data_IF_598648619018
#
_entry.id   IF_598648619018
#
_cell.length_a   1.000
_cell.length_b   1.000
_cell.length_c   1.000
_cell.angle_alpha   90.00
_cell.angle_beta   90.00
_cell.angle_gamma   90.00
#
_symmetry.space_group_name_H-M   'P 1'
#
loop_
_entity.id
_entity.type
_entity.pdbx_description
1 polymer ?
#
# COMPACT_ATOMS: atom_id res chain seq x y z
N UNK A 1 0.97 18.35 -11.57
CA UNK A 1 0.41 17.43 -9.87
C UNK A 1 1.32 17.19 -9.34
N UNK A 2 1.79 17.38 -7.94
CA UNK A 2 2.60 16.32 -7.67
C UNK A 2 1.88 15.24 -6.75
N UNK A 3 2.28 14.46 -6.46
CA UNK A 3 2.30 13.24 -5.83
C UNK A 3 3.13 12.33 -4.80
N UNK A 4 2.84 12.45 -3.17
CA UNK A 4 3.60 12.09 -2.60
C UNK A 4 3.50 10.53 -2.58
N UNK A 5 3.77 9.56 -2.25
CA UNK A 5 4.00 8.43 -2.07
C UNK A 5 4.77 7.85 -0.64
N UNK A 6 3.90 7.64 0.29
CA UNK A 6 4.42 7.13 2.05
C UNK A 6 4.39 5.61 1.93
N UNK A 7 5.08 4.71 2.23
CA UNK A 7 5.39 3.33 2.45
C UNK A 7 4.57 2.77 3.46
N UNK A 8 4.67 1.62 3.83
CA UNK A 8 4.16 1.31 5.04
C UNK A 8 4.58 1.95 6.13
N UNK A 9 3.86 2.16 7.09
CA UNK A 9 3.51 2.72 8.02
C UNK A 9 3.69 2.43 9.43
N UNK A 10 3.34 1.02 9.92
CA UNK A 10 3.42 0.04 11.10
C UNK A 10 3.30 1.28 12.72
N UNK A 11 1.96 1.96 13.07
CA UNK A 11 1.66 2.84 13.73
C UNK A 11 3.29 4.51 13.25
N UNK A 12 3.74 4.05 12.75
CA UNK A 12 4.91 5.56 12.67
C UNK A 12 4.34 7.08 12.09
N UNK A 13 3.11 6.99 12.84
CA UNK A 13 2.06 7.98 12.34
C UNK A 13 2.71 9.58 12.59
N UNK A 14 3.24 9.92 13.63
CA UNK A 14 4.12 11.08 13.66
C UNK A 14 5.28 11.19 12.26
N UNK A 15 5.88 10.59 12.33
CA UNK A 15 7.04 10.10 10.55
C UNK A 15 5.93 10.94 9.51
N UNK A 16 4.65 10.05 9.40
CA UNK A 16 3.74 10.56 8.27
C UNK A 16 3.43 11.69 8.39
N UNK A 17 2.91 12.41 9.16
CA UNK A 17 2.92 13.69 9.48
C UNK A 17 3.97 14.72 8.94
N UNK A 18 5.13 14.65 10.06
CA UNK A 18 6.26 15.09 9.65
C UNK A 18 6.38 15.01 7.94
N UNK A 19 6.52 13.89 7.22
CA UNK A 19 6.72 13.81 6.05
C UNK A 19 6.18 14.66 4.88
N UNK A 20 4.92 14.50 5.39
CA UNK A 20 3.54 15.68 4.83
C UNK A 20 3.48 16.97 5.26
N UNK A 21 4.13 17.56 5.93
CA UNK A 21 4.68 18.84 6.35
C UNK A 21 5.73 19.33 5.50
N UNK A 22 6.96 18.45 5.49
CA UNK A 22 8.27 18.56 4.75
C UNK A 22 8.16 18.31 2.75
N UNK A 23 7.35 17.50 2.75
CA UNK A 23 7.04 17.57 1.25
C UNK A 23 5.91 17.75 0.63
N UNK A 24 5.40 19.07 0.78
CA UNK A 24 3.72 18.91 0.38
C UNK A 24 3.63 19.04 -1.04
N UNK A 25 2.59 18.31 -1.29
CA UNK A 25 1.54 17.70 -2.36
C UNK A 25 0.04 18.07 -2.50
N UNK A 26 -0.08 17.86 -4.14
CA UNK A 26 -1.64 18.09 -4.06
C UNK A 26 -1.93 16.73 -3.83
N UNK A 27 -1.60 15.56 -4.04
CA UNK A 27 -2.04 14.12 -3.03
C UNK A 27 -1.24 13.27 -2.48
N UNK A 28 -1.34 12.53 -1.40
CA UNK A 28 -1.25 12.00 -0.89
C UNK A 28 -1.22 10.49 -1.21
N UNK A 29 -0.67 9.43 -0.93
CA UNK A 29 -1.06 7.69 -1.38
C UNK A 29 -0.42 7.10 -0.56
N UNK A 30 -1.31 6.39 0.16
CA UNK A 30 -0.32 5.58 1.59
C UNK A 30 -0.67 4.08 1.21
N UNK A 31 0.43 3.39 1.12
CA UNK A 31 0.69 2.14 0.62
C UNK A 31 0.32 0.88 1.35
N UNK A 32 -0.40 1.76 2.29
CA UNK A 32 -0.92 0.54 3.78
C UNK A 32 0.12 -0.20 4.76
N UNK A 33 -0.21 -1.45 5.64
CA UNK A 33 0.16 -1.61 6.44
C UNK A 33 -0.14 -0.30 7.38
N UNK A 34 -0.71 0.31 8.11
CA UNK A 34 -0.95 1.17 9.25
C UNK A 34 -0.48 0.90 10.33
N UNK A 35 -0.76 -0.67 10.84
CA UNK A 35 -0.55 -1.19 12.33
C UNK A 35 0.53 -2.07 12.56
N UNK A 36 0.87 -2.61 13.75
CA UNK A 36 1.53 -3.74 13.74
C UNK A 36 2.88 -3.39 13.63
N UNK A 37 3.59 -2.56 14.51
CA UNK A 37 5.09 -2.24 14.76
C UNK A 37 5.95 -3.52 15.75
N UNK A 38 6.71 -3.54 16.03
CA UNK A 38 7.06 -4.69 16.70
C UNK A 38 7.22 -4.71 18.09
N UNK A 39 6.64 -2.95 18.69
CA UNK A 39 6.85 -2.91 20.31
C UNK A 39 5.20 -2.64 20.39
N UNK A 40 4.69 -2.56 19.66
CA UNK A 40 3.12 -2.12 19.86
C UNK A 40 2.51 -2.08 20.87
N UNK A 41 1.51 -1.57 21.21
CA UNK A 41 0.41 -1.76 22.43
C UNK A 41 -1.03 -1.74 21.88
N UNK A 42 -2.04 -2.12 22.54
CA UNK A 42 -3.61 -1.42 21.85
C UNK A 42 -3.47 -0.12 22.08
N UNK A 43 -3.03 0.76 23.03
CA UNK A 43 -2.75 1.93 22.90
C UNK A 43 -2.11 2.51 21.45
N UNK A 44 -1.06 2.01 21.41
CA UNK A 44 -0.51 2.41 20.12
C UNK A 44 -1.71 2.32 19.01
N UNK A 45 -1.94 1.36 18.67
CA UNK A 45 -3.14 0.85 17.63
C UNK A 45 -4.34 1.81 17.75
N UNK A 46 -4.85 2.26 18.96
CA UNK A 46 -5.84 3.06 18.97
C UNK A 46 -5.13 4.00 18.86
N UNK A 47 -4.71 4.65 18.55
CA UNK A 47 -3.45 6.15 18.48
C UNK A 47 -3.62 5.61 16.90
N UNK A 48 -3.17 5.12 16.18
CA UNK A 48 -2.71 4.85 14.66
C UNK A 48 -4.54 4.67 13.96
N UNK A 49 -5.56 4.02 14.38
CA UNK A 49 -6.84 4.05 14.35
C UNK A 49 -7.65 5.58 14.42
N UNK A 50 -7.16 6.08 15.19
CA UNK A 50 -7.67 7.78 15.30
C UNK A 50 -7.18 8.04 13.84
N UNK A 51 -5.54 8.22 13.96
CA UNK A 51 -5.46 9.29 12.79
C UNK A 51 -5.77 8.76 11.66
N UNK A 52 -5.82 7.45 11.26
CA UNK A 52 -6.17 6.89 10.08
C UNK A 52 -7.90 7.12 9.74
N UNK A 53 -9.02 7.17 10.51
CA UNK A 53 -10.25 7.69 10.84
C UNK A 53 -9.53 9.70 9.91
N UNK A 54 -8.93 10.06 10.72
CA UNK A 54 -8.68 11.50 10.41
C UNK A 54 -8.13 11.92 8.67
N UNK A 55 -7.30 10.99 8.61
CA UNK A 55 -6.75 11.12 7.79
C UNK A 55 -7.52 10.48 6.39
N UNK A 56 -8.26 9.46 6.43
CA UNK A 56 -9.52 9.19 5.86
C UNK A 56 -10.60 10.24 4.95
N UNK A 57 -10.12 10.97 6.13
CA UNK A 57 -11.55 12.38 5.78
C UNK A 57 -10.99 13.12 4.76
N UNK A 58 -9.67 13.62 4.56
CA UNK A 58 -8.59 14.54 3.57
C UNK A 58 -9.23 13.38 2.50
N UNK A 59 -9.63 14.59 1.14
CA UNK A 59 -10.07 14.02 -0.15
C UNK A 59 -8.71 14.03 -0.87
N UNK A 60 -7.45 14.88 -0.41
CA UNK A 60 -6.34 14.45 -0.74
C UNK A 60 -5.37 13.30 -1.14
N UNK A 61 -6.25 12.56 0.28
CA UNK A 61 -5.41 11.29 0.76
C UNK A 61 -5.94 10.32 0.26
N UNK A 62 -5.56 9.18 -0.43
CA UNK A 62 -5.61 7.98 -0.79
C UNK A 62 -4.88 6.59 -0.26
N UNK A 63 -5.86 5.87 0.45
CA UNK A 63 -5.45 4.86 1.20
C UNK A 63 -5.42 3.18 0.53
N UNK A 64 -4.38 2.84 0.62
CA UNK A 64 -3.90 1.38 -0.05
C UNK A 64 -4.44 0.28 1.15
N UNK A 65 -4.67 -0.80 0.84
CA UNK A 65 -4.69 -2.01 1.63
C UNK A 65 -3.35 -2.35 1.92
N UNK A 66 -3.20 -2.52 3.08
CA UNK A 66 -1.88 -3.73 3.41
C UNK A 66 -2.17 -5.05 3.96
N UNK A 67 -1.57 -5.98 4.25
CA UNK A 67 -1.81 -7.14 4.56
C UNK A 67 -1.98 -7.26 6.01
N UNK A 68 -1.55 -6.05 6.80
CA UNK A 68 -1.65 -6.11 8.36
C UNK A 68 -3.19 -5.72 8.75
N UNK A 69 -3.51 -4.43 7.62
CA UNK A 69 -4.59 -3.96 8.12
C UNK A 69 -5.84 -5.04 7.68
N UNK A 70 -5.68 -6.08 6.74
CA UNK A 70 -6.82 -7.08 6.79
C UNK A 70 -7.01 -7.79 7.94
N UNK A 71 -6.33 -8.43 8.69
CA UNK A 71 -6.58 -8.43 9.64
C UNK A 71 -7.85 -7.77 10.49
N UNK A 72 -7.67 -6.92 10.77
CA UNK A 72 -8.36 -5.99 11.46
C UNK A 72 -9.67 -5.35 10.82
N UNK A 73 -9.37 -5.14 9.60
CA UNK A 73 -10.86 -5.35 9.02
C UNK A 73 -11.85 -6.92 8.63
N UNK A 74 -11.37 -7.47 8.59
CA UNK A 74 -11.62 -8.95 8.34
C UNK A 74 -11.43 -9.81 9.67
N UNK A 75 -11.73 -9.42 11.00
CA UNK A 75 -11.19 -10.03 12.19
C UNK A 75 -11.60 -11.85 12.21
N UNK A 76 -12.75 -12.14 11.60
CA UNK A 76 -13.45 -13.30 11.12
C UNK A 76 -12.91 -14.42 10.80
N UNK A 77 -12.33 -13.88 9.75
CA UNK A 77 -11.74 -14.38 8.54
C UNK A 77 -9.78 -14.89 9.00
N UNK A 78 -9.73 -16.27 9.40
CA UNK A 78 -8.23 -16.67 9.83
C UNK A 78 -7.21 -16.43 9.03
N UNK A 79 -7.56 -16.77 7.86
CA UNK A 79 -6.71 -16.38 6.35
C UNK A 79 -5.56 -15.19 6.24
N UNK A 80 -6.59 -14.10 6.97
CA UNK A 80 -5.72 -12.90 6.77
C UNK A 80 -5.36 -12.50 7.54
N UNK A 81 -5.09 -13.21 8.98
CA UNK A 81 -4.92 -12.93 10.10
C UNK A 81 -3.09 -13.23 9.68
N UNK A 82 -2.23 -12.11 10.27
CA UNK A 82 -0.79 -12.06 10.02
C UNK A 82 -0.01 -11.92 11.71
N UNK A 83 1.26 -11.96 11.47
CA UNK A 83 2.17 -11.58 12.62
C UNK A 83 1.27 -9.87 12.89
N UNK A 84 1.62 -10.04 14.62
CA UNK A 84 1.84 -8.68 14.99
C UNK A 84 0.37 -8.85 15.53
N UNK A 85 -0.96 -9.19 14.81
CA UNK A 85 -2.53 -9.13 15.02
C UNK A 85 -2.64 -9.60 16.48
N UNK A 86 -3.55 -9.09 17.66
CA UNK A 86 -3.84 -9.45 18.80
C UNK A 86 -5.48 -9.04 18.56
N UNK A 87 -6.00 -9.84 19.39
CA UNK A 87 -7.57 -9.67 19.75
C UNK A 87 -7.45 -7.78 21.00
N UNK A 88 -6.60 -7.98 21.52
CA UNK A 88 -6.78 -6.60 22.38
C UNK A 88 -6.90 -5.60 21.45
N UNK A 89 -5.33 -5.63 20.60
CA UNK A 89 -5.82 -4.51 18.89
C UNK A 89 -6.64 -4.50 18.27
N UNK A 90 -7.05 -5.48 17.86
CA UNK A 90 -9.02 -5.80 17.06
C UNK A 90 -10.09 -4.84 18.14
N UNK A 91 -10.26 -5.34 19.16
CA UNK A 91 -10.63 -4.81 19.72
C UNK A 91 -10.97 -2.97 19.98
N UNK A 92 -9.82 -2.57 20.34
CA UNK A 92 -9.41 -1.25 20.56
C UNK A 92 -9.66 -0.57 18.95
N UNK A 93 -9.28 -1.10 18.03
CA UNK A 93 -9.52 -0.69 16.66
C UNK A 93 -10.76 -0.47 16.05
N UNK A 94 -11.50 -1.17 16.47
CA UNK A 94 -12.81 -1.37 16.03
C UNK A 94 -13.94 -0.30 16.50
N UNK A 95 -13.33 0.27 17.94
CA UNK A 95 -14.26 1.33 18.58
C UNK A 95 -14.32 2.34 17.77
N UNK A 96 -13.53 2.30 16.69
CA UNK A 96 -12.88 3.59 16.13
C UNK A 96 -12.86 3.24 14.28
N UNK A 97 -12.66 2.48 13.78
CA UNK A 97 -12.45 2.19 12.83
C UNK A 97 -13.51 1.42 12.11
N UNK A 98 -14.82 1.51 11.74
CA UNK A 98 -16.10 0.91 10.91
C UNK A 98 -15.82 0.56 9.64
N UNK A 99 -17.06 -0.64 9.32
CA UNK A 99 -16.71 -0.61 8.39
C UNK A 99 -17.24 0.44 6.95
N UNK A 100 -17.39 1.70 7.19
CA UNK A 100 -17.11 2.72 6.51
C UNK A 100 -16.15 3.17 5.94
N UNK A 101 -15.74 3.03 7.04
CA UNK A 101 -14.05 3.43 6.94
C UNK A 101 -13.32 2.79 6.23
N UNK A 102 -13.27 1.14 6.56
CA UNK A 102 -12.98 0.34 5.55
C UNK A 102 -12.95 0.45 4.32
N UNK A 103 -14.36 0.89 3.68
CA UNK A 103 -14.56 0.89 2.33
C UNK A 103 -14.02 2.38 1.51
N UNK A 104 -13.34 2.70 2.28
CA UNK A 104 -12.24 4.29 1.71
C UNK A 104 -11.14 3.54 0.91
N UNK A 105 -10.84 2.12 1.89
CA UNK A 105 -9.33 1.94 0.91
C UNK A 105 -9.42 1.58 -0.03
N UNK A 106 -8.31 1.21 -0.78
CA UNK A 106 -8.36 0.65 -2.07
C UNK A 106 -7.05 -0.23 -2.15
N UNK A 107 -7.25 -1.30 -3.02
CA UNK A 107 -6.47 -2.16 -3.65
C UNK A 107 -5.14 -1.55 -4.34
N UNK A 108 -5.32 -1.11 -5.28
CA UNK A 108 -4.65 -0.06 -5.93
C UNK A 108 -5.72 1.16 -6.34
N UNK A 109 -4.35 1.80 -6.45
CA UNK A 109 -4.52 3.10 -7.39
C UNK A 109 -3.70 3.36 -8.10
N UNK A 110 -4.10 3.95 -9.63
CA UNK A 110 -3.38 4.46 -10.65
C UNK A 110 -2.96 6.02 -10.92
N UNK A 111 -2.15 6.35 -11.05
CA UNK A 111 -1.27 7.99 -11.38
C UNK A 111 -1.01 8.27 -12.55
N UNK A 112 -1.17 8.90 -13.65
CA UNK A 112 -0.55 9.46 -15.08
C UNK A 112 0.85 9.52 -15.32
N UNK A 113 1.50 8.86 -16.36
CA UNK A 113 0.78 8.63 -17.14
C UNK A 113 0.41 6.72 -17.26
N UNK A 114 1.30 6.25 -16.17
CA UNK A 114 0.96 4.85 -16.08
C UNK A 114 2.07 3.93 -14.37
N UNK A 115 1.82 4.87 -13.39
CA UNK A 115 2.34 4.49 -11.95
C UNK A 115 1.19 3.75 -11.42
N UNK A 116 1.28 2.72 -11.16
CA UNK A 116 0.50 2.10 -10.09
C UNK A 116 1.10 1.41 -9.20
N UNK A 117 0.49 2.12 -7.74
CA UNK A 117 0.38 1.80 -6.13
C UNK A 117 -0.84 0.61 -6.51
N UNK A 118 0.08 -0.23 -5.61
CA UNK A 118 -0.56 -1.61 -4.56
C UNK A 118 0.42 -2.25 -3.58
N UNK A 119 0.10 -2.21 -2.37
CA UNK A 119 0.92 -2.66 -1.79
C UNK A 119 2.26 -3.05 -1.54
N UNK A 120 1.81 -4.59 -1.98
CA UNK A 120 3.05 -5.83 -2.38
C UNK A 120 3.22 -5.86 -3.62
N UNK A 121 2.53 -5.06 -4.89
CA UNK A 121 2.33 -5.75 -6.20
C UNK A 121 1.76 -6.48 -6.51
N UNK A 122 1.69 -6.25 -8.21
CA UNK A 122 0.69 -7.51 -8.67
C UNK A 122 1.49 -8.96 -9.65
N UNK A 123 1.01 -9.47 -9.70
CA UNK A 123 1.06 -10.95 -10.05
C UNK A 123 0.32 -11.31 -11.26
N UNK A 124 0.47 -11.26 -12.41
CA UNK A 124 0.11 -11.15 -13.50
C UNK A 124 -1.29 -12.24 -13.53
N UNK A 125 -0.40 -13.69 -13.66
CA UNK A 125 -1.82 -14.68 -13.88
C UNK A 125 -3.03 -14.64 -12.79
N UNK A 126 -3.08 -13.84 -11.49
CA UNK A 126 -3.93 -13.54 -10.98
C UNK A 126 -4.98 -12.46 -10.89
N UNK A 127 -4.67 -11.43 -12.03
CA UNK A 127 -5.17 -10.24 -12.83
C UNK A 127 -5.99 -10.83 -14.69
N UNK A 128 -4.55 -11.22 -15.03
CA UNK A 128 -4.62 -11.13 -16.58
C UNK A 128 -5.96 -12.06 -16.66
N UNK A 129 -7.24 -10.91 -18.08
CA UNK A 129 -7.71 -11.34 -18.81
C UNK A 129 -7.13 -12.38 -19.90
N UNK A 130 -7.75 -13.49 -20.32
CA UNK A 130 -7.12 -14.43 -21.68
C UNK A 130 -7.11 -13.70 -22.62
N UNK A 131 -8.08 -12.58 -23.46
CA UNK A 131 -8.17 -12.29 -24.18
C UNK A 131 -8.15 -10.80 -24.13
N UNK A 132 -7.89 -10.23 -23.07
CA UNK A 132 -8.35 -8.55 -22.94
C UNK A 132 -6.62 -7.80 -22.40
N UNK A 133 -5.93 -8.77 -21.45
CA UNK A 133 -4.84 -9.45 -21.19
C UNK A 133 -4.60 -8.01 -19.69
N UNK A 134 -3.96 -7.63 -19.38
CA UNK A 134 -3.46 -6.88 -18.02
C UNK A 134 -4.59 -5.42 -18.21
N UNK A 135 -5.15 -4.66 -17.52
CA UNK A 135 -6.28 -4.21 -17.77
C UNK A 135 -6.50 -2.87 -16.51
N UNK A 136 -6.43 -1.79 -16.22
CA UNK A 136 -6.88 -1.20 -14.61
C UNK A 136 -8.31 -1.70 -14.15
N UNK A 137 -9.21 -1.84 -15.34
CA UNK A 137 -10.46 -2.07 -15.26
C UNK A 137 -10.42 -3.36 -14.50
N UNK A 138 -9.88 -4.64 -15.40
CA UNK A 138 -10.07 -5.52 -14.74
C UNK A 138 -9.13 -5.91 -12.96
N UNK A 139 -7.72 -5.01 -12.98
CA UNK A 139 -7.14 -4.86 -11.65
C UNK A 139 -8.07 -4.64 -10.77
N UNK A 140 -8.85 -3.40 -10.64
CA UNK A 140 -10.06 -2.82 -10.09
C UNK A 140 -11.16 -3.95 -9.91
N UNK A 141 -11.65 -4.75 -10.93
CA UNK A 141 -12.79 -5.38 -10.80
C UNK A 141 -12.50 -6.84 -9.67
N UNK A 142 -10.99 -7.23 -10.20
CA UNK A 142 -10.78 -8.31 -9.50
C UNK A 142 -10.32 -8.34 -8.17
N UNK A 143 -9.86 -7.03 -7.72
CA UNK A 143 -9.58 -6.50 -6.69
C UNK A 143 -10.83 -6.80 -5.56
N UNK A 144 -11.84 -5.72 -6.28
CA UNK A 144 -13.44 -5.73 -5.78
C UNK A 144 -14.06 -7.05 -5.21
N UNK A 145 -13.53 -8.05 -6.25
CA UNK A 145 -14.07 -9.32 -6.31
C UNK A 145 -13.31 -9.96 -4.70
N UNK A 146 -11.82 -9.89 -4.78
CA UNK A 146 -11.29 -10.54 -3.47
C UNK A 146 -11.78 -9.96 -2.52
N UNK A 147 -11.77 -8.50 -2.27
CA UNK A 147 -12.37 -8.18 -1.05
C UNK A 147 -13.70 -8.31 -0.66
N UNK A 148 -14.86 -8.78 -1.56
CA UNK A 148 -16.27 -9.23 -1.78
C UNK A 148 -15.71 -10.96 -1.15
N UNK A 149 -14.84 -11.69 -1.54
CA UNK A 149 -14.75 -12.63 -1.10
C UNK A 149 -14.02 -12.86 0.07
N UNK A 150 -13.13 -11.89 1.05
CA UNK A 150 -13.02 -11.51 2.26
C UNK A 150 -13.98 -11.49 3.72
N UNK A 151 -15.14 -10.41 2.94
CA UNK A 151 -16.23 -10.05 3.70
C UNK A 151 -17.16 -11.04 4.11
N UNK A 152 -17.04 -12.20 3.00
CA UNK A 152 -17.70 -13.61 3.15
C UNK A 152 -17.20 -14.85 3.48
N UNK A 153 -15.96 -14.21 4.37
CA UNK A 153 -14.92 -15.16 4.63
C UNK A 153 -14.47 -16.09 3.51
N UNK A 154 -14.84 -16.18 2.65
CA UNK A 154 -13.70 -16.68 1.25
C UNK A 154 -12.06 -16.41 1.48
N UNK A 155 -11.71 -17.61 1.02
CA UNK A 155 -10.27 -17.27 0.72
C UNK A 155 -10.15 -16.46 -0.81
N UNK A 156 -9.27 -15.83 -1.08
CA UNK A 156 -8.75 -15.23 -2.55
C UNK A 156 -7.40 -15.13 -2.54
N UNK A 157 -7.24 -15.76 -3.47
CA UNK A 157 -5.34 -15.29 -3.82
C UNK A 157 -4.85 -13.97 -4.10
N UNK A 158 -5.45 -13.33 -4.43
CA UNK A 158 -5.23 -11.69 -4.37
C UNK A 158 -4.78 -11.21 -3.31
N UNK A 159 -5.47 -11.75 -1.80
CA UNK A 159 -5.11 -11.37 -0.60
C UNK A 159 -4.30 -12.14 -0.04
N UNK A 160 -3.84 -13.55 -0.42
CA UNK A 160 -2.92 -14.72 0.20
C UNK A 160 -2.07 -14.16 -0.45
N UNK A 161 -0.83 -15.63 -0.20
CA UNK A 161 0.68 -15.43 -0.36
C UNK A 161 0.64 -15.10 -1.94
N UNK A 162 1.59 -14.27 -2.47
CA UNK A 162 1.62 -13.96 -4.10
C UNK A 162 0.79 -13.38 -4.46
N UNK A 163 -0.43 -12.83 -3.83
CA UNK A 163 -1.13 -11.59 -4.15
C UNK A 163 -0.62 -9.98 -3.56
N UNK A 164 -1.88 -9.28 -3.63
CA UNK A 164 -1.42 -7.62 -4.26
C UNK A 164 -1.33 -7.15 -2.62
N UNK A 165 -1.26 -8.15 -1.77
CA UNK A 165 -0.87 -7.43 -0.14
C UNK A 165 0.47 -8.40 0.71
N UNK A 166 0.75 -9.32 -0.14
CA UNK A 166 1.55 -10.24 0.08
C UNK A 166 2.75 -10.71 -0.77
N UNK A 167 2.74 -10.63 -1.73
CA UNK A 167 3.84 -10.81 -2.82
C UNK A 167 5.01 -10.21 -2.56
N UNK A 168 5.90 -11.24 -2.26
CA UNK A 168 7.23 -10.50 -2.24
C UNK A 168 8.43 -9.89 -2.90
N UNK A 169 9.28 -8.95 -2.54
CA UNK A 169 9.49 -8.38 -4.14
C UNK A 169 10.41 -9.12 -4.88
N UNK A 170 11.19 -10.21 -4.24
CA UNK A 170 11.92 -10.48 -5.10
C UNK A 170 11.27 -11.67 -5.93
N UNK A 171 10.12 -11.93 -5.72
CA UNK A 171 9.09 -12.93 -6.87
C UNK A 171 8.44 -11.34 -8.07
N UNK A 172 8.35 -10.03 -7.61
CA UNK A 172 7.78 -9.27 -8.23
C UNK A 172 8.57 -8.97 -10.08
N UNK A 173 7.24 -9.28 -10.38
CA UNK A 173 8.01 -9.05 -11.61
C UNK A 173 7.90 -7.75 -12.77
N UNK A 174 8.29 -7.15 -13.67
CA UNK A 174 8.37 -5.79 -14.22
C UNK A 174 7.18 -5.93 -15.06
N UNK A 175 6.19 -5.11 -14.90
CA UNK A 175 5.26 -5.23 -16.09
C UNK A 175 5.11 -4.50 -17.04
N UNK A 176 4.96 -4.05 -18.74
CA UNK A 176 5.20 -3.65 -19.52
C UNK A 176 4.25 -2.49 -19.53
N UNK A 177 2.97 -2.72 -18.80
CA UNK A 177 1.84 -2.08 -18.59
C UNK A 177 1.97 -1.16 -17.40
N UNK A 178 2.65 -1.43 -16.27
CA UNK A 178 3.21 -0.44 -15.20
C UNK A 178 4.18 -0.10 -15.04
N UNK A 179 4.02 1.13 -14.11
CA UNK A 179 5.59 1.26 -13.54
C UNK A 179 4.95 1.01 -11.68
N UNK A 180 5.52 -0.24 -11.57
CA UNK A 180 4.82 -0.83 -9.65
C UNK A 180 5.36 0.25 -8.91
N UNK A 181 4.91 0.93 -7.71
CA UNK A 181 5.36 1.18 -6.91
C UNK A 181 4.58 0.49 -5.48
N UNK A 182 5.25 -0.10 -4.79
CA UNK A 182 4.96 -0.90 -3.79
C UNK A 182 5.99 -0.96 -2.40
N UNK A 183 4.97 -1.47 -1.02
CA UNK A 183 6.06 -1.69 -0.31
C UNK A 183 6.26 -3.29 0.23
N UNK A 184 5.95 -3.68 1.50
CA UNK A 184 5.52 -5.10 2.07
C UNK A 184 6.88 -5.88 1.98
N UNK A 185 7.81 -5.72 1.46
CA UNK A 185 8.98 -6.20 1.32
C UNK A 185 10.23 -5.17 1.99
N UNK A 186 10.43 -5.84 3.29
CA UNK A 186 11.52 -4.45 4.07
C UNK A 186 12.32 -4.43 3.79
N UNK A 187 13.42 -3.51 3.19
CA UNK A 187 14.70 -3.35 3.00
C UNK A 187 15.35 -2.66 3.41
N UNK A 188 16.90 -2.34 3.54
CA UNK A 188 17.69 -1.39 3.73
C UNK A 188 17.62 0.24 2.95
N UNK A 189 17.07 -0.29 1.69
CA UNK A 189 17.35 0.68 0.34
C UNK A 189 16.35 0.49 -0.39
N UNK A 190 16.04 1.66 -1.42
CA UNK A 190 15.11 1.51 -2.40
C UNK A 190 15.15 0.24 -3.43
N UNK A 191 14.36 -0.48 -3.45
CA UNK A 191 14.37 -1.65 -4.56
C UNK A 191 14.23 -1.06 -5.79
N UNK A 192 14.83 -1.87 -6.82
CA UNK A 192 14.23 -0.79 -7.94
C UNK A 192 14.55 -2.07 -8.98
N UNK A 193 13.68 -2.43 -9.94
CA UNK A 193 13.39 -3.59 -11.62
C UNK A 193 13.60 -2.76 -12.33
N UNK A 194 14.21 -3.41 -13.25
CA UNK A 194 13.61 -2.25 -15.07
C UNK A 194 13.48 -3.81 -15.84
N UNK A 195 12.73 -2.96 -16.40
CA UNK A 195 12.62 -4.09 -17.68
C UNK A 195 11.04 -3.69 -18.79
N UNK A 196 11.54 -3.99 -19.90
CA UNK A 196 10.09 -3.81 -21.11
C UNK A 196 9.93 -2.86 -21.12
N UNK A 197 10.91 -1.71 -20.32
CA UNK A 197 10.31 -0.17 -20.81
C UNK A 197 9.73 0.04 -19.35
N UNK A 198 9.64 -0.63 -18.33
CA UNK A 198 8.58 -0.37 -17.52
C UNK A 198 9.55 -0.43 -15.97
N UNK A 199 9.27 -0.47 -14.77
CA UNK A 199 10.01 -0.57 -13.25
C UNK A 199 8.97 -0.94 -12.16
N UNK A 200 9.96 -1.45 -11.87
CA UNK A 200 8.96 -1.44 -10.34
C UNK A 200 10.21 -0.81 -9.16
N UNK A 201 9.39 0.18 -8.25
CA UNK A 201 10.07 0.62 -7.29
C UNK A 201 9.44 0.06 -6.10
N UNK A 202 10.45 -0.51 -5.08
CA UNK A 202 10.15 -1.22 -3.63
C UNK A 202 10.20 -0.26 -2.81
N UNK A 203 9.15 1.01 -1.98
CA UNK A 203 9.64 2.05 -0.65
C UNK A 203 9.33 1.45 0.40
N UNK A 204 9.44 -0.06 1.16
CA UNK A 204 9.25 -0.54 2.35
C UNK A 204 10.66 -0.51 2.97
N UNK A 205 11.64 0.72 3.35
CA UNK A 205 12.27 0.93 3.68
C UNK A 205 12.81 1.46 4.85
N UNK A 206 11.89 0.89 5.89
CA UNK A 206 11.74 1.98 7.02
C UNK A 206 11.24 3.03 7.57
N UNK A 207 10.84 3.43 6.56
CA UNK A 207 10.41 5.00 6.43
C UNK A 207 11.71 6.19 5.80
N UNK A 208 12.72 5.61 5.64
CA UNK A 208 14.23 6.10 4.52
C UNK A 208 13.43 6.91 3.73
N UNK A 209 12.87 5.96 2.28
CA UNK A 209 12.34 6.85 1.27
C UNK A 209 11.55 7.12 0.85
N UNK A 210 10.64 8.03 0.23
CA UNK A 210 9.43 8.59 -0.20
C UNK A 210 9.01 8.28 -1.32
N UNK A 211 8.66 8.33 -2.13
CA UNK A 211 8.17 8.36 -3.69
C UNK A 211 7.29 9.53 -3.77
N UNK A 212 7.18 10.29 -5.14
CA UNK A 212 7.08 11.55 -5.70
C UNK A 212 7.28 11.23 -7.09
N UNK A 213 5.52 11.32 -7.74
CA UNK A 213 5.69 12.12 -9.03
C UNK A 213 4.62 13.16 -9.17
N UNK A 214 5.64 14.00 -10.53
CA UNK A 214 5.16 15.00 -10.53
C UNK A 214 6.30 14.87 -12.04
N UNK A 215 4.80 15.34 -12.93
CA UNK A 215 4.91 15.86 -14.41
C UNK A 215 5.56 14.45 -15.27
N UNK A 216 4.96 13.74 -14.78
CA UNK A 216 4.71 11.95 -15.19
C UNK A 216 5.96 12.13 -14.95
N UNK A 217 6.99 12.05 -14.03
CA UNK A 217 8.12 11.47 -13.93
C UNK A 217 7.90 11.11 -12.16
N UNK A 218 8.60 9.59 -11.76
CA UNK A 218 8.89 9.35 -10.73
C UNK A 218 10.13 9.37 -10.28
N UNK A 219 10.24 9.96 -8.62
CA UNK A 219 11.24 10.15 -8.12
C UNK A 219 11.38 9.71 -6.76
N UNK A 220 12.60 9.47 -6.07
CA UNK A 220 12.76 9.17 -4.32
C UNK A 220 13.43 9.90 -3.60
N UNK A 221 12.55 10.47 -2.71
CA UNK A 221 13.35 11.07 -1.93
C UNK A 221 14.13 10.41 -0.34
N UNK A 222 15.89 10.07 0.14
CA UNK A 222 15.89 10.12 0.81
C UNK A 222 15.71 11.24 2.19
N UNK A 223 14.83 10.79 3.26
CA UNK A 223 14.26 11.46 4.26
C UNK A 223 15.31 12.25 4.56
N UNK A 224 16.64 11.42 5.27
CA UNK A 224 17.89 11.75 6.07
C UNK A 224 18.44 12.94 5.29
N UNK A 225 18.45 12.83 4.37
CA UNK A 225 19.25 14.03 3.30
C UNK A 225 18.57 15.05 2.81
N UNK A 226 17.13 14.73 2.49
CA UNK A 226 16.52 15.54 1.46
C UNK A 226 16.52 15.44 0.56
N UNK A 227 17.81 14.63 -0.04
CA UNK A 227 17.88 14.53 -1.92
C UNK A 227 16.83 13.56 -2.85
N UNK A 228 16.29 14.53 -3.84
CA UNK A 228 15.84 13.94 -4.13
C UNK A 228 16.24 13.45 -5.56
N UNK A 229 15.65 12.15 -5.74
CA UNK A 229 16.57 11.56 -6.87
C UNK A 229 15.60 10.95 -8.52
N UNK A 230 15.55 11.81 -9.12
CA UNK A 230 14.64 11.36 -10.78
C UNK A 230 15.37 9.86 -11.06
N UNK A 231 13.77 8.48 -11.20
CA UNK A 231 14.18 7.55 -11.83
C UNK A 231 13.73 7.66 -13.49
N UNK A 232 14.56 7.45 -13.79
CA UNK A 232 15.03 7.10 -15.35
C UNK A 232 14.05 5.82 -15.84
N UNK A 233 13.18 5.70 -16.70
CA UNK A 233 12.93 4.37 -17.40
C UNK A 233 14.36 4.46 -18.64
N UNK A 234 15.34 3.07 -18.10
CA UNK A 234 16.38 2.70 -19.50
C UNK A 234 16.12 1.91 -19.96
#
# INVERSE_FOLDING_TARGET
>A
MRTLIIPDLHNHIDSADEWIARYPADRIVFLGDYFDSFDDTPETARATAIWLRDSLACPERIHLWGNHDLAYAFPRNPNLRCSGFTPEKESVIREILTHRHWQQLRLVHLEPPNFLMVHAGLHRPLFEHPVEGLTIERIASRGAEALGNARADIPDPVLDLGGAVWLRWWNLEVLPEFNQIVGHTPQNEIGIKRGHGAFNACLDTMGRYLGLIEDGQFSYVDVRHGEITPLRIT
#
